data_IF_897464387196
#
_entry.id   IF_897464387196
#
_cell.length_a   1.000
_cell.length_b   1.000
_cell.length_c   1.000
_cell.angle_alpha   90.00
_cell.angle_beta   90.00
_cell.angle_gamma   90.00
#
_symmetry.space_group_name_H-M   'P 1'
#
loop_
_entity.id
_entity.type
_entity.pdbx_description
1 polymer ?
#
# COMPACT_ATOMS: atom_id res chain seq x y z
N UNK A 1 20.44 -9.24 -18.92
CA UNK A 1 19.47 -8.73 -19.91
C UNK A 1 17.56 -9.22 -19.48
N UNK A 2 17.47 -10.21 -18.83
CA UNK A 2 16.12 -10.53 -18.35
C UNK A 2 15.81 -10.15 -16.95
N UNK A 3 16.96 -9.95 -16.57
CA UNK A 3 16.56 -9.62 -14.47
C UNK A 3 16.30 -7.71 -15.04
N UNK A 4 17.22 -7.41 -15.92
CA UNK A 4 17.13 -5.77 -15.79
C UNK A 4 15.43 -5.29 -16.30
N UNK A 5 15.11 -6.18 -17.54
CA UNK A 5 13.78 -6.17 -18.11
C UNK A 5 12.56 -6.05 -16.88
N UNK A 6 12.98 -7.05 -16.10
CA UNK A 6 11.95 -7.90 -15.18
C UNK A 6 11.64 -6.78 -14.11
N UNK A 7 12.87 -6.11 -13.61
CA UNK A 7 13.31 -4.60 -12.84
C UNK A 7 12.31 -3.54 -13.22
N UNK A 8 12.73 -3.47 -14.79
CA UNK A 8 12.35 -2.21 -14.68
C UNK A 8 10.74 -2.64 -15.37
N UNK A 9 10.05 -3.20 -15.81
CA UNK A 9 8.60 -3.78 -15.71
C UNK A 9 8.00 -3.79 -14.09
N UNK A 10 8.82 -4.18 -13.44
CA UNK A 10 8.04 -4.58 -11.65
C UNK A 10 7.72 -2.51 -11.09
N UNK A 11 9.01 -2.09 -11.45
CA UNK A 11 8.73 -0.49 -11.26
C UNK A 11 8.51 0.35 -11.71
N UNK A 12 8.56 0.12 -13.48
CA UNK A 12 7.81 1.17 -14.81
C UNK A 12 6.65 1.56 -14.05
N UNK A 13 5.54 1.14 -14.03
CA UNK A 13 3.84 1.68 -13.61
C UNK A 13 4.12 2.32 -11.93
N UNK A 14 4.84 2.02 -11.37
CA UNK A 14 5.39 3.29 -9.87
C UNK A 14 6.25 4.35 -10.54
N UNK A 15 7.18 4.04 -11.14
CA UNK A 15 8.00 5.24 -11.98
C UNK A 15 7.31 6.24 -12.92
N UNK A 16 5.69 6.00 -13.35
CA UNK A 16 5.08 6.06 -14.74
C UNK A 16 3.85 7.14 -13.21
N UNK A 17 3.59 6.32 -12.36
CA UNK A 17 2.85 7.46 -11.15
C UNK A 17 3.15 8.33 -10.74
N UNK A 18 4.80 8.21 -10.14
CA UNK A 18 5.54 9.39 -9.67
C UNK A 18 5.37 10.52 -10.26
N UNK A 19 6.33 10.23 -11.38
CA UNK A 19 7.08 10.79 -12.47
C UNK A 19 5.49 11.78 -13.19
N UNK A 20 4.97 11.23 -14.01
CA UNK A 20 3.55 11.19 -14.58
C UNK A 20 2.70 12.61 -13.51
N UNK A 21 2.50 12.04 -12.53
CA UNK A 21 1.83 13.07 -11.81
C UNK A 21 2.00 14.08 -11.39
N UNK A 22 3.54 13.79 -11.45
CA UNK A 22 3.99 15.07 -10.94
C UNK A 22 4.36 16.03 -12.24
N UNK A 23 4.16 15.83 -13.33
CA UNK A 23 4.27 16.31 -14.49
C UNK A 23 3.05 16.95 -15.42
N UNK A 24 1.64 16.47 -14.80
CA UNK A 24 0.86 16.10 -15.37
C UNK A 24 -0.14 17.38 -14.23
N UNK A 25 0.04 17.21 -12.56
CA UNK A 25 -0.63 18.54 -11.84
C UNK A 25 0.51 19.75 -12.20
N UNK A 26 1.75 19.61 -12.87
CA UNK A 26 2.18 21.09 -13.09
C UNK A 26 1.29 21.61 -14.74
N UNK A 27 0.92 20.57 -15.15
CA UNK A 27 0.30 21.00 -16.73
C UNK A 27 -1.40 21.07 -16.48
N UNK A 28 -2.05 19.98 -15.94
CA UNK A 28 -3.14 20.26 -14.98
C UNK A 28 -3.39 20.69 -13.51
N UNK A 29 -3.58 22.33 -13.05
CA UNK A 29 -3.49 22.27 -11.96
C UNK A 29 -4.45 22.28 -11.53
N UNK A 30 -5.12 22.05 -10.36
CA UNK A 30 -6.40 21.85 -9.33
C UNK A 30 -7.21 23.21 -10.04
N UNK A 31 -8.36 23.38 -9.94
CA UNK A 31 -9.33 24.28 -10.31
C UNK A 31 -9.47 24.86 -9.22
N UNK A 32 -9.75 26.07 -8.68
CA UNK A 32 -9.89 26.83 -7.55
C UNK A 32 -11.10 26.01 -7.01
N UNK A 33 -11.07 25.29 -5.72
CA UNK A 33 -12.09 24.87 -5.01
C UNK A 33 -12.15 23.60 -5.17
N UNK A 34 -10.97 23.13 -5.82
CA UNK A 34 -10.96 21.36 -6.46
C UNK A 34 -9.64 20.67 -4.96
N UNK A 35 -9.87 19.85 -4.33
CA UNK A 35 -8.68 19.27 -3.42
C UNK A 35 -7.81 18.30 -4.52
N UNK A 36 -8.25 17.61 -5.73
CA UNK A 36 -7.47 16.94 -6.46
C UNK A 36 -7.61 17.62 -7.72
N UNK A 37 -5.96 17.44 -8.27
CA UNK A 37 -6.06 18.40 -9.92
C UNK A 37 -5.90 17.10 -10.46
N UNK A 38 -6.66 17.55 -11.61
CA UNK A 38 -6.59 16.51 -12.79
C UNK A 38 -5.88 15.70 -12.78
N UNK A 39 -4.17 16.16 -12.81
CA UNK A 39 -2.99 15.89 -13.04
C UNK A 39 -3.19 14.04 -12.78
N UNK A 40 -3.91 14.43 -11.46
CA UNK A 40 -3.79 13.27 -9.91
C UNK A 40 -4.43 11.85 -11.07
N UNK A 41 -5.39 12.50 -11.26
CA UNK A 41 -6.33 11.81 -12.03
C UNK A 41 -5.75 11.09 -13.16
N UNK A 42 -5.30 11.73 -14.34
CA UNK A 42 -4.47 11.28 -15.63
C UNK A 42 -3.30 10.42 -15.31
N UNK A 43 -2.40 10.59 -13.32
CA UNK A 43 -1.48 9.69 -13.47
C UNK A 43 -1.81 8.57 -12.57
N UNK A 44 -3.34 8.67 -12.26
CA UNK A 44 -3.62 7.20 -11.88
C UNK A 44 -4.08 6.69 -12.48
N UNK A 45 -4.90 7.20 -13.46
CA UNK A 45 -5.52 6.56 -15.35
C UNK A 45 -3.95 5.84 -15.85
N UNK A 46 -3.13 6.27 -15.92
CA UNK A 46 -1.73 6.05 -16.38
C UNK A 46 -1.12 5.17 -15.44
N UNK A 47 -1.19 4.86 -14.58
CA UNK A 47 -0.98 3.67 -13.58
C UNK A 47 -1.41 2.65 -13.94
N UNK A 48 -2.65 2.67 -14.00
CA UNK A 48 -3.71 1.55 -14.27
C UNK A 48 -3.28 0.62 -15.19
N UNK A 49 -3.49 1.44 -16.36
CA UNK A 49 -2.95 1.19 -17.51
C UNK A 49 -1.89 0.72 -18.32
N UNK A 50 -0.47 0.92 -17.52
CA UNK A 50 0.64 0.69 -17.58
C UNK A 50 0.62 -0.61 -16.72
N UNK A 51 0.45 -0.86 -15.60
CA UNK A 51 0.32 -2.37 -14.66
C UNK A 51 -0.59 -3.18 -15.81
N UNK A 52 -1.93 -3.06 -16.39
CA UNK A 52 -3.02 -3.76 -16.90
C UNK A 52 -1.93 -4.63 -18.06
N UNK A 53 -0.63 -3.58 -19.02
CA UNK A 53 0.09 -4.37 -19.86
C UNK A 53 1.71 -4.65 -19.49
N UNK A 54 1.55 -4.32 -18.29
CA UNK A 54 2.55 -5.04 -17.57
C UNK A 54 2.65 -6.34 -17.05
N UNK A 55 1.73 -6.98 -16.23
CA UNK A 55 1.44 -7.75 -15.77
C UNK A 55 1.27 -9.07 -16.65
N UNK A 56 0.52 -8.95 -17.92
CA UNK A 56 0.89 -9.88 -19.16
C UNK A 56 2.22 -10.08 -19.36
N UNK A 57 3.39 -9.17 -19.14
CA UNK A 57 4.70 -9.30 -20.00
C UNK A 57 5.53 -10.03 -18.93
N UNK A 58 4.87 -9.36 -17.62
CA UNK A 58 5.63 -10.58 -16.65
C UNK A 58 5.71 -11.86 -16.93
N UNK A 59 4.11 -11.91 -16.59
CA UNK A 59 3.69 -13.76 -16.72
C UNK A 59 4.35 -13.96 -17.80
N UNK A 60 4.28 -13.70 -19.22
CA UNK A 60 5.02 -14.27 -19.92
C UNK A 60 6.46 -14.51 -19.90
N UNK A 61 7.63 -13.35 -19.38
CA UNK A 61 8.95 -14.00 -19.01
C UNK A 61 8.86 -14.64 -18.09
N UNK A 62 8.30 -14.45 -17.35
CA UNK A 62 8.93 -15.29 -16.15
C UNK A 62 8.24 -17.05 -15.69
N UNK A 63 6.91 -17.25 -16.87
CA UNK A 63 6.21 -18.01 -16.93
C UNK A 63 5.24 -18.31 -15.19
N UNK A 64 5.47 -17.49 -14.65
CA UNK A 64 4.85 -17.58 -13.27
C UNK A 64 3.86 -16.13 -12.82
N UNK A 65 2.59 -15.98 -12.05
CA UNK A 65 1.89 -15.42 -12.13
C UNK A 65 2.92 -14.11 -11.08
N UNK A 66 2.89 -13.08 -11.57
CA UNK A 66 3.57 -11.92 -10.73
C UNK A 66 2.48 -11.43 -9.98
N UNK A 67 2.42 -11.83 -8.55
CA UNK A 67 1.80 -11.68 -7.62
C UNK A 67 2.03 -10.13 -7.09
N UNK A 68 3.53 -9.68 -6.65
CA UNK A 68 3.32 -8.34 -6.40
C UNK A 68 3.34 -7.03 -7.55
N UNK A 69 3.11 -7.53 -8.41
CA UNK A 69 2.69 -6.67 -9.85
C UNK A 69 1.39 -6.51 -9.66
N UNK A 70 0.40 -8.00 -9.45
CA UNK A 70 -1.13 -7.81 -9.18
C UNK A 70 -1.43 -7.05 -7.85
N UNK A 71 -1.06 -7.52 -7.11
CA UNK A 71 -1.07 -6.84 -5.21
C UNK A 71 -0.89 -5.23 -5.29
N UNK A 72 -0.22 -4.41 -6.20
CA UNK A 72 0.48 -3.31 -5.88
C UNK A 72 -0.16 -2.75 -7.41
N UNK A 73 -0.54 -3.46 -8.17
CA UNK A 73 -1.42 -2.90 -8.89
C UNK A 73 -3.23 -2.45 -8.58
N UNK A 74 -3.69 -3.87 -7.59
CA UNK A 74 -5.07 -3.58 -7.32
C UNK A 74 -4.87 -2.64 -6.01
N UNK A 75 -3.87 -2.71 -5.31
CA UNK A 75 -4.21 -1.71 -4.04
C UNK A 75 -4.07 -0.45 -4.51
N UNK A 76 -3.29 0.23 -5.74
CA UNK A 76 -2.92 1.53 -6.42
C UNK A 76 -4.24 2.37 -6.90
N UNK A 77 -4.65 1.07 -7.64
CA UNK A 77 -6.00 1.26 -8.35
C UNK A 77 -6.94 1.58 -7.29
N UNK A 78 -7.28 0.45 -6.19
CA UNK A 78 -8.36 1.09 -4.87
C UNK A 78 -8.20 2.15 -4.22
N UNK A 79 -6.91 2.47 -4.27
CA UNK A 79 -6.57 4.02 -3.54
C UNK A 79 -6.56 5.00 -4.26
N UNK A 80 -6.40 5.29 -5.73
CA UNK A 80 -6.29 5.46 -7.00
C UNK A 80 -7.60 6.36 -6.83
N UNK A 81 -8.90 5.27 -6.87
CA UNK A 81 -10.47 5.30 -6.77
C UNK A 81 -10.70 6.05 -5.39
N UNK A 82 -10.71 5.84 -4.32
CA UNK A 82 -10.81 6.32 -3.42
C UNK A 82 -10.62 7.87 -3.19
N UNK A 83 -9.42 8.00 -3.87
CA UNK A 83 -9.02 9.62 -3.55
C UNK A 83 -9.77 10.02 -4.48
N UNK A 84 -10.01 10.30 -5.93
CA UNK A 84 -11.18 10.31 -6.72
C UNK A 84 -12.11 10.60 -5.86
N UNK A 85 -12.54 9.73 -5.37
CA UNK A 85 -14.13 9.91 -4.99
C UNK A 85 -14.57 11.03 -3.73
N UNK A 86 -13.37 10.93 -3.19
CA UNK A 86 -13.60 11.56 -1.50
C UNK A 86 -12.36 12.54 -1.12
N UNK A 87 -12.86 13.83 -2.14
CA UNK A 87 -12.69 15.35 -1.87
C UNK A 87 -12.68 16.12 -1.28
N UNK A 88 -13.62 15.99 -0.25
CA UNK A 88 -13.71 16.62 0.87
C UNK A 88 -13.04 16.46 1.82
N UNK A 89 -12.79 17.68 2.87
CA UNK A 89 -11.83 17.42 3.36
C UNK A 89 -11.61 16.32 4.86
N UNK A 90 -13.17 16.06 5.09
CA UNK A 90 -13.82 15.17 6.21
C UNK A 90 -13.49 13.38 5.52
N UNK A 91 -13.58 13.54 4.02
CA UNK A 91 -12.90 12.43 3.72
C UNK A 91 -12.08 12.13 3.37
N UNK A 92 -11.28 13.19 3.36
CA UNK A 92 -9.28 13.23 2.92
C UNK A 92 -8.99 12.43 4.85
N UNK A 93 -9.55 12.87 5.63
CA UNK A 93 -8.79 12.18 6.82
C UNK A 93 -9.38 10.75 7.34
N UNK A 94 -10.28 10.92 6.36
CA UNK A 94 -11.10 8.85 6.57
C UNK A 94 -10.77 7.99 5.97
N UNK A 95 -9.95 8.63 4.75
CA UNK A 95 -8.49 7.26 3.92
C UNK A 95 -8.13 6.65 4.59
N UNK A 96 -7.42 7.34 5.40
CA UNK A 96 -6.46 6.31 5.99
C UNK A 96 -7.13 5.01 6.90
N UNK A 97 -7.94 5.33 7.64
CA UNK A 97 -9.21 4.42 8.50
C UNK A 97 -9.27 3.62 7.05
N UNK A 98 -10.03 3.55 6.16
CA UNK A 98 -10.69 2.96 5.45
C UNK A 98 -9.63 2.24 4.74
N UNK A 99 -8.64 2.60 4.39
CA UNK A 99 -7.27 1.98 3.67
C UNK A 99 -6.68 1.03 4.68
N UNK A 100 -6.94 1.10 6.02
CA UNK A 100 -6.03 0.33 6.90
C UNK A 100 -6.86 -0.57 7.00
N UNK A 101 -8.53 -0.35 7.54
CA UNK A 101 -9.43 -1.55 7.55
C UNK A 101 -9.65 -2.26 6.36
N UNK A 102 -9.09 -1.65 4.77
CA UNK A 102 -9.40 -2.56 3.91
C UNK A 102 -8.19 -4.09 4.11
N UNK A 103 -7.21 -3.06 3.97
CA UNK A 103 -5.63 -3.70 3.99
C UNK A 103 -5.74 -4.91 5.56
N UNK A 104 -6.57 -4.86 6.59
CA UNK A 104 -6.31 -5.36 7.69
C UNK A 104 -7.72 -6.65 7.26
N UNK A 105 -8.95 -6.72 6.53
CA UNK A 105 -9.95 -7.19 6.31
C UNK A 105 -9.91 -8.02 5.33
N UNK A 106 -8.52 -7.51 4.13
CA UNK A 106 -8.10 -8.79 3.05
C UNK A 106 -7.08 -9.89 3.39
N UNK A 107 -6.13 -8.89 4.90
CA UNK A 107 -5.79 -10.37 5.22
C UNK A 107 -6.00 -11.59 6.46
N UNK A 108 -6.95 -10.62 6.94
CA UNK A 108 -7.71 -12.02 8.09
C UNK A 108 -8.82 -12.97 6.34
N UNK A 109 -9.17 -12.34 5.98
CA UNK A 109 -10.36 -13.17 5.08
C UNK A 109 -9.58 -13.99 3.93
N UNK A 110 -8.31 -13.36 3.43
CA UNK A 110 -7.58 -14.42 2.71
C UNK A 110 -7.13 -15.96 4.07
N UNK A 111 -6.54 -15.42 5.01
CA UNK A 111 -6.80 -16.80 5.30
C UNK A 111 -7.78 -17.41 5.98
N UNK A 112 -9.14 -16.45 6.51
CA UNK A 112 -9.92 -17.54 7.01
C UNK A 112 -10.68 -18.07 5.95
N UNK A 113 -10.83 -17.68 5.01
CA UNK A 113 -11.70 -17.85 3.94
C UNK A 113 -11.07 -19.10 3.02
N UNK A 114 -9.56 -18.34 2.80
CA UNK A 114 -8.83 -19.25 1.42
C UNK A 114 -7.67 -20.18 2.06
N UNK A 115 -7.61 -19.97 2.95
CA UNK A 115 -6.35 -20.94 3.57
C UNK A 115 -5.42 -20.30 3.61
N UNK A 116 -5.03 -19.38 2.77
CA UNK A 116 -4.23 -19.02 2.11
C UNK A 116 -3.38 -17.41 2.77
N UNK A 117 -2.16 -17.70 2.95
CA UNK A 117 -1.56 -16.50 3.45
C UNK A 117 -0.76 -15.95 2.16
N UNK A 118 -1.25 -14.39 2.51
CA UNK A 118 -1.49 -13.61 1.86
C UNK A 118 0.20 -13.19 1.45
N UNK A 119 0.35 -12.70 2.35
CA UNK A 119 1.80 -12.27 2.62
C UNK A 119 2.54 -13.52 2.11
N UNK A 120 2.87 -14.55 2.99
CA UNK A 120 3.60 -15.54 1.67
C UNK A 120 3.62 -15.26 0.51
N UNK A 121 2.37 -15.39 -0.05
CA UNK A 121 2.33 -15.91 -1.49
C UNK A 121 2.75 -14.38 -2.32
N UNK A 122 3.07 -13.29 -1.93
CA UNK A 122 3.76 -11.96 -2.28
C UNK A 122 4.81 -11.76 -1.75
N UNK A 123 5.49 -12.36 -0.86
CA UNK A 123 7.29 -12.25 0.12
C UNK A 123 7.80 -13.41 -0.50
N UNK A 124 7.58 -14.18 -0.29
CA UNK A 124 8.24 -15.54 -0.33
C UNK A 124 9.41 -15.90 -1.36
N UNK A 125 8.63 -15.53 -2.47
CA UNK A 125 10.11 -15.36 -3.67
C UNK A 125 11.16 -13.83 -3.77
N UNK A 126 10.65 -12.99 -2.77
CA UNK A 126 12.01 -11.56 -2.85
C UNK A 126 13.15 -11.69 -1.79
N UNK A 127 13.12 -13.41 -1.32
CA UNK A 127 14.59 -13.23 -0.29
C UNK A 127 14.12 -13.49 1.20
N UNK A 128 12.52 -13.18 1.73
CA UNK A 128 11.88 -13.55 2.75
C UNK A 128 11.81 -15.21 3.00
N UNK A 129 13.14 -15.77 3.95
CA UNK A 129 13.04 -17.51 4.18
C UNK A 129 12.71 -17.28 5.51
N UNK A 130 11.25 -17.04 5.36
CA UNK A 130 10.46 -17.50 6.98
C UNK A 130 9.71 -18.77 7.29
N UNK A 131 9.65 -19.79 8.39
CA UNK A 131 9.02 -20.92 8.74
C UNK A 131 7.34 -20.73 8.04
N UNK A 132 6.66 -22.34 8.33
CA UNK A 132 5.08 -21.80 7.98
C UNK A 132 4.43 -20.78 9.53
N UNK A 133 5.19 -21.06 10.67
CA UNK A 133 5.17 -20.82 11.88
C UNK A 133 5.34 -19.37 11.98
N UNK A 134 6.37 -18.88 11.49
CA UNK A 134 6.80 -16.97 10.96
C UNK A 134 5.23 -16.30 9.82
N UNK A 135 5.34 -17.27 9.04
CA UNK A 135 4.52 -16.55 7.91
C UNK A 135 3.01 -16.30 8.45
N UNK A 136 2.61 -17.72 9.71
CA UNK A 136 1.18 -17.35 10.40
C UNK A 136 1.54 -16.27 11.10
N UNK A 137 2.18 -15.96 11.78
CA UNK A 137 2.65 -14.91 12.74
C UNK A 137 2.54 -13.71 12.29
N UNK A 138 3.71 -13.44 11.49
CA UNK A 138 3.54 -12.32 10.29
C UNK A 138 1.75 -11.85 9.92
N UNK A 139 1.27 -12.77 9.13
CA UNK A 139 -0.14 -12.51 8.82
C UNK A 139 -1.09 -12.36 9.92
N UNK A 140 -0.71 -12.49 11.49
CA UNK A 140 -1.52 -12.05 12.08
C UNK A 140 -1.39 -10.66 12.66
N UNK A 141 0.22 -10.36 12.74
CA UNK A 141 0.43 -9.36 13.47
C UNK A 141 0.26 -7.96 12.72
N UNK A 142 0.12 -7.66 11.09
CA UNK A 142 -0.18 -7.03 10.42
C UNK A 142 -1.32 -6.67 10.33
N UNK A 143 -2.62 -7.20 10.23
CA UNK A 143 -3.97 -6.68 11.00
C UNK A 143 -4.24 -6.20 11.80
N UNK A 144 -3.89 -6.83 12.83
CA UNK A 144 -3.81 -6.34 13.98
C UNK A 144 -3.27 -4.14 14.04
N UNK A 145 -2.24 -4.92 13.22
CA UNK A 145 -1.63 -3.11 13.57
C UNK A 145 -2.06 -2.09 12.60
N UNK A 146 -2.55 -2.74 11.61
CA UNK A 146 -3.30 -1.63 10.70
C UNK A 146 -5.26 -1.35 11.12
N UNK A 147 -5.72 -2.64 12.00
CA UNK A 147 -6.95 -1.70 12.54
C UNK A 147 -6.19 -0.86 13.86
N UNK A 148 -5.49 -0.99 14.58
CA UNK A 148 -4.62 0.03 14.99
C UNK A 148 -4.24 1.33 14.90
N UNK A 149 -3.79 1.64 13.54
CA UNK A 149 -4.00 2.52 12.66
C UNK A 149 -4.91 3.08 12.65
N UNK A 150 -5.90 2.24 12.15
CA UNK A 150 -7.19 2.79 11.50
C UNK A 150 -7.97 3.41 12.88
N UNK A 151 -7.85 2.84 14.23
CA UNK A 151 -8.21 3.15 15.68
C UNK A 151 -7.51 5.11 15.61
N UNK A 152 -6.50 4.73 15.85
CA UNK A 152 -5.18 6.38 15.99
C UNK A 152 -5.77 7.21 15.06
N UNK A 153 -5.86 6.66 13.89
CA UNK A 153 -6.52 7.93 12.64
C UNK A 153 -7.53 8.40 13.25
N UNK A 154 -8.49 7.73 13.43
CA UNK A 154 -10.14 8.21 13.86
C UNK A 154 -9.82 8.76 15.43
N UNK A 155 -9.03 8.61 16.48
CA UNK A 155 -8.63 9.57 17.39
C UNK A 155 -7.92 10.92 16.68
N UNK A 156 -7.41 10.62 16.03
CA UNK A 156 -6.40 11.91 15.44
C UNK A 156 -7.28 13.03 14.54
N UNK A 157 -8.09 12.16 14.11
CA UNK A 157 -9.28 13.38 12.95
C UNK A 157 -10.79 13.58 13.58
N UNK A 158 -10.61 13.67 14.92
CA UNK A 158 -11.60 13.94 15.53
C UNK A 158 -11.58 15.14 15.55
N UNK A 159 -12.44 16.31 15.08
CA UNK A 159 -13.00 17.50 15.18
C UNK A 159 -12.70 18.36 16.57
N UNK A 160 -13.35 17.62 17.52
CA UNK A 160 -13.42 18.09 18.55
C UNK A 160 -12.29 18.21 19.85
N UNK A 161 -10.91 17.50 18.90
CA UNK A 161 -9.75 17.40 19.73
C UNK A 161 -8.33 18.19 19.13
N UNK A 162 -8.81 17.75 17.53
CA UNK A 162 -7.89 18.85 16.47
C UNK A 162 -8.26 18.79 15.66
N UNK A 163 -7.44 19.79 15.27
CA UNK A 163 -7.78 20.86 13.85
C UNK A 163 -7.01 19.63 12.52
N UNK A 164 -7.59 20.00 11.42
CA UNK A 164 -7.12 19.36 10.16
C UNK A 164 -5.82 19.59 10.13
N UNK A 165 -4.86 21.14 10.29
CA UNK A 165 -3.53 20.92 10.21
C UNK A 165 -2.75 19.96 11.74
N UNK A 166 -3.13 19.83 12.36
CA UNK A 166 -2.66 18.92 13.68
C UNK A 166 -2.82 17.57 13.05
N UNK A 167 -4.24 17.29 12.54
CA UNK A 167 -3.77 15.96 12.03
C UNK A 167 -2.79 15.77 10.78
N UNK A 168 -2.63 16.77 10.38
CA UNK A 168 -1.37 16.47 9.04
C UNK A 168 -0.34 16.36 9.55
N UNK A 169 0.43 17.30 10.58
CA UNK A 169 1.44 17.41 11.19
C UNK A 169 1.51 15.98 12.50
N UNK A 170 0.79 15.10 12.93
CA UNK A 170 0.46 14.04 13.72
C UNK A 170 0.72 13.00 12.98
N UNK A 171 -0.08 12.62 11.29
CA UNK A 171 0.57 11.86 10.28
C UNK A 171 2.08 11.70 10.21
N UNK A 172 2.47 12.20 10.19
CA UNK A 172 4.18 12.47 9.96
C UNK A 172 4.85 12.17 11.56
N UNK A 173 4.37 13.35 12.74
CA UNK A 173 5.30 13.05 14.00
C UNK A 173 4.59 12.07 14.64
N UNK A 174 3.83 11.18 14.54
CA UNK A 174 2.74 9.83 15.18
C UNK A 174 2.66 8.81 14.50
N UNK A 175 2.09 8.86 13.81
CA UNK A 175 1.71 7.74 12.42
C UNK A 175 3.21 6.94 12.18
N UNK A 176 4.42 7.76 11.59
CA UNK A 176 5.40 7.30 10.77
C UNK A 176 6.19 6.67 11.92
N UNK A 177 6.74 7.33 12.97
CA UNK A 177 7.37 6.57 13.68
C UNK A 177 6.58 5.51 14.66
N UNK A 178 5.38 5.62 15.04
CA UNK A 178 4.84 3.81 15.31
C UNK A 178 5.03 3.05 14.21
N UNK A 179 4.55 3.33 13.02
CA UNK A 179 5.00 2.12 12.08
C UNK A 179 6.50 2.18 11.57
N UNK A 180 7.09 2.51 11.99
CA UNK A 180 8.39 2.50 12.46
C UNK A 180 9.34 1.82 13.50
N UNK A 181 8.97 1.97 14.69
CA UNK A 181 8.92 1.15 15.66
C UNK A 181 8.12 -0.44 15.67
N UNK A 182 7.41 -0.20 15.05
CA UNK A 182 6.20 -1.69 14.93
C UNK A 182 7.04 -2.45 14.14
N UNK A 183 7.65 -1.95 12.91
CA UNK A 183 8.54 -2.84 11.93
C UNK A 183 9.90 -3.25 13.01
N UNK A 184 10.14 -2.66 13.85
CA UNK A 184 11.83 -2.32 14.10
C UNK A 184 11.65 -3.27 15.48
N UNK A 185 10.63 -3.56 16.26
CA UNK A 185 9.96 -4.54 17.76
C UNK A 185 9.37 -5.91 16.81
N UNK A 186 8.59 -5.78 16.39
CA UNK A 186 7.57 -7.19 16.13
C UNK A 186 8.02 -7.73 14.85
N UNK A 187 8.41 -7.38 14.08
CA UNK A 187 8.35 -7.72 12.68
C UNK A 187 10.26 -8.11 12.26
N UNK A 188 11.25 -7.13 12.16
CA UNK A 188 12.47 -7.89 12.14
C UNK A 188 13.02 -8.73 13.01
N UNK A 189 12.88 -8.53 14.81
CA UNK A 189 12.95 -9.39 15.32
C UNK A 189 12.84 -10.93 15.08
N UNK A 190 11.58 -10.98 14.93
CA UNK A 190 10.66 -12.13 14.41
C UNK A 190 11.41 -12.57 12.80
N UNK A 191 11.91 -12.04 12.19
CA UNK A 191 12.70 -12.26 10.86
C UNK A 191 14.10 -13.20 10.98
N UNK A 192 14.75 -11.97 11.43
CA UNK A 192 15.98 -12.49 12.09
C UNK A 192 15.78 -13.95 12.83
N UNK A 193 14.88 -14.07 13.93
CA UNK A 193 14.86 -15.28 14.55
C UNK A 193 14.67 -16.10 13.85
N UNK A 194 14.24 -16.32 12.59
CA UNK A 194 13.36 -17.57 11.89
C UNK A 194 14.59 -17.38 10.51
N UNK A 195 14.90 -16.96 10.53
CA UNK A 195 16.47 -17.02 9.68
C UNK A 195 17.45 -17.31 10.26
N UNK A 196 17.98 -17.47 11.52
CA UNK A 196 18.57 -18.51 12.19
C UNK A 196 18.92 -20.09 12.48
N UNK A 197 17.12 -20.21 12.14
CA UNK A 197 16.88 -21.84 12.42
C UNK A 197 17.31 -22.36 11.17
N UNK A 198 17.63 -22.16 9.90
CA UNK A 198 18.40 -22.91 8.80
C UNK A 198 19.46 -23.24 9.27
#
# INVERSE_FOLDING_TARGET
>A
MKAMIKTIAEIGPLLIFFFGTSILKKKFPAAKGELIADGELYGIAAFILATIIVIPVLWILERKIPYMAITIGIFVTIFGLISIYLEDTYYIQLKPTIINLIFAGILIFSQVIFKKNLLKLVFNNKGFNLTEKGWKSLNFRWPIFFVFLALLNEILRNPNWFTYTEWLKYKVYIVMPVSFIFILIFIIPMMLKENVKK
#
